data_IF_583420575504
#
_entry.id   IF_583420575504
#
_cell.length_a   1.000
_cell.length_b   1.000
_cell.length_c   1.000
_cell.angle_alpha   90.00
_cell.angle_beta   90.00
_cell.angle_gamma   90.00
#
_symmetry.space_group_name_H-M   'P 1'
#
loop_
_entity.id
_entity.type
_entity.pdbx_description
1 polymer ?
#
# COMPACT_ATOMS: atom_id res chain seq x y z
N UNK A 1 -25.90 -17.98 27.77
CA UNK A 1 -24.37 -17.89 28.75
C UNK A 1 -23.33 -17.22 27.75
N UNK A 2 -22.97 -18.33 26.97
CA UNK A 2 -21.63 -18.07 26.33
C UNK A 2 -21.47 -17.23 25.54
N UNK A 3 -23.11 -16.49 24.93
CA UNK A 3 -22.77 -15.35 23.92
C UNK A 3 -22.26 -14.25 24.46
N UNK A 4 -22.91 -13.98 25.85
CA UNK A 4 -23.08 -12.96 26.41
C UNK A 4 -21.19 -12.53 27.20
N UNK A 5 -20.84 -13.55 27.23
CA UNK A 5 -19.34 -13.61 27.57
C UNK A 5 -18.32 -13.73 26.63
N UNK A 6 -18.88 -13.73 25.46
CA UNK A 6 -18.18 -13.83 24.04
C UNK A 6 -18.44 -12.39 23.51
N UNK A 7 -19.53 -11.12 23.76
CA UNK A 7 -19.40 -9.74 23.59
C UNK A 7 -18.65 -9.23 24.49
N UNK A 8 -18.83 -9.58 25.61
CA UNK A 8 -18.09 -8.67 26.95
C UNK A 8 -16.30 -8.61 26.52
N UNK A 9 -15.89 -9.96 26.42
CA UNK A 9 -14.59 -10.25 25.62
C UNK A 9 -13.88 -9.42 24.60
N UNK A 10 -14.93 -9.58 23.61
CA UNK A 10 -14.77 -8.86 21.96
C UNK A 10 -14.92 -6.89 22.83
N UNK A 11 -15.58 -6.52 23.33
CA UNK A 11 -16.00 -5.56 23.99
C UNK A 11 -14.55 -5.10 24.84
N UNK A 12 -13.85 -5.59 25.81
CA UNK A 12 -12.81 -5.96 26.79
C UNK A 12 -11.37 -5.34 25.22
N UNK A 13 -11.23 -6.13 24.78
CA UNK A 13 -10.16 -6.47 23.54
C UNK A 13 -10.38 -5.33 22.39
N UNK A 14 -11.30 -4.74 22.70
CA UNK A 14 -11.72 -3.63 21.45
C UNK A 14 -11.61 -2.35 22.94
N UNK A 15 -11.40 -2.39 24.14
CA UNK A 15 -10.98 -1.07 25.34
C UNK A 15 -9.21 -1.06 24.99
N UNK A 16 -8.36 -2.36 24.92
CA UNK A 16 -7.32 -1.98 25.51
C UNK A 16 -6.38 -2.30 24.04
N UNK A 17 -7.38 -1.60 22.64
CA UNK A 17 -6.97 -1.46 20.97
C UNK A 17 -6.68 -2.84 20.42
N UNK A 18 -7.04 -3.93 20.63
CA UNK A 18 -6.89 -5.14 20.32
C UNK A 18 -7.95 -5.32 19.65
N UNK A 19 -8.48 -4.98 18.00
CA UNK A 19 -9.48 -4.81 17.58
C UNK A 19 -8.85 -6.53 16.44
N UNK A 20 -9.67 -7.46 15.79
CA UNK A 20 -9.06 -7.54 14.51
C UNK A 20 -8.86 -6.69 13.51
N UNK A 21 -9.25 -5.80 13.50
CA UNK A 21 -8.86 -4.71 12.68
C UNK A 21 -7.47 -4.23 12.56
N UNK A 22 -6.52 -4.30 14.06
CA UNK A 22 -5.40 -3.52 14.16
C UNK A 22 -4.48 -4.74 13.88
N UNK A 23 -4.80 -6.31 14.09
CA UNK A 23 -3.59 -7.64 13.90
C UNK A 23 -4.00 -7.26 12.37
N UNK A 24 -4.85 -7.24 11.74
CA UNK A 24 -5.28 -6.94 9.97
C UNK A 24 -4.59 -6.02 9.37
N UNK A 25 -4.33 -4.70 10.17
CA UNK A 25 -3.71 -3.38 9.40
C UNK A 25 -2.18 -3.71 9.62
N UNK A 26 -1.92 -4.50 10.86
CA UNK A 26 -0.45 -4.66 11.03
C UNK A 26 0.57 -5.58 9.97
N UNK A 27 -0.52 -6.85 10.14
CA UNK A 27 -0.15 -7.49 8.36
C UNK A 27 -0.10 -6.84 7.20
N UNK A 28 -1.12 -6.24 6.82
CA UNK A 28 -0.87 -5.45 5.53
C UNK A 28 0.22 -4.28 5.25
N UNK A 29 0.43 -3.66 6.65
CA UNK A 29 1.45 -3.10 6.82
C UNK A 29 2.73 -3.48 6.31
N UNK A 30 3.07 -4.80 7.09
CA UNK A 30 4.28 -5.12 6.37
C UNK A 30 4.53 -5.56 5.50
N UNK A 31 3.13 -6.51 4.50
CA UNK A 31 2.89 -6.78 3.46
C UNK A 31 3.61 -5.72 2.52
N UNK A 32 3.00 -4.06 3.08
CA UNK A 32 3.55 -3.52 2.12
C UNK A 32 5.18 -3.38 1.67
N UNK A 33 5.90 -3.43 3.36
CA UNK A 33 6.84 -3.24 3.44
C UNK A 33 7.75 -4.17 2.28
N UNK A 34 7.36 -5.42 2.27
CA UNK A 34 8.36 -6.58 1.73
C UNK A 34 7.76 -6.22 0.40
N UNK A 35 6.13 -5.98 0.11
CA UNK A 35 5.92 -5.99 -1.68
C UNK A 35 7.01 -4.41 -2.23
N UNK A 36 7.10 -3.76 -1.19
CA UNK A 36 8.10 -2.29 -1.85
C UNK A 36 9.19 -2.41 -1.92
N UNK A 37 9.88 -3.43 -1.37
CA UNK A 37 10.92 -4.31 -1.34
C UNK A 37 11.30 -5.22 -2.34
N UNK A 38 10.32 -5.86 -2.89
CA UNK A 38 10.27 -6.71 -4.39
C UNK A 38 10.13 -5.65 -5.46
N UNK A 39 9.29 -4.91 -5.26
CA UNK A 39 9.09 -3.54 -6.07
C UNK A 39 10.41 -2.96 -6.70
N UNK A 40 11.68 -2.84 -5.20
CA UNK A 40 12.69 -2.31 -5.60
C UNK A 40 13.81 -2.99 -6.18
N UNK A 41 13.72 -4.32 -5.70
CA UNK A 41 14.57 -5.18 -6.05
C UNK A 41 14.08 -6.00 -7.96
N UNK A 42 12.81 -5.93 -8.56
CA UNK A 42 12.61 -5.86 -9.66
C UNK A 42 13.30 -4.84 -10.67
N UNK A 43 12.52 -3.79 -9.90
CA UNK A 43 13.24 -2.46 -11.03
C UNK A 43 14.49 -2.26 -11.57
N UNK A 44 15.53 -3.02 -10.11
CA UNK A 44 16.91 -2.55 -10.11
C UNK A 44 17.02 -4.07 -11.12
N UNK A 45 16.51 -4.83 -11.15
CA UNK A 45 16.49 -6.47 -12.39
C UNK A 45 16.51 -5.92 -14.15
N UNK A 46 15.33 -5.34 -14.11
CA UNK A 46 14.98 -4.73 -15.08
C UNK A 46 15.92 -3.45 -15.61
N UNK A 47 16.51 -2.80 -14.53
CA UNK A 47 17.18 -1.76 -15.23
C UNK A 47 18.88 -2.95 -15.66
N UNK A 48 18.98 -3.60 -15.13
CA UNK A 48 20.15 -4.18 -15.41
C UNK A 48 20.00 -4.77 -16.60
N UNK A 49 19.09 -5.97 -17.22
CA UNK A 49 18.65 -6.91 -17.96
C UNK A 49 18.49 -5.61 -19.13
N UNK A 50 17.77 -4.56 -19.06
CA UNK A 50 17.51 -3.61 -20.28
C UNK A 50 19.14 -2.98 -20.75
N UNK A 51 20.03 -2.53 -19.44
CA UNK A 51 21.42 -2.22 -19.94
C UNK A 51 22.11 -3.30 -20.95
N UNK A 52 21.92 -4.63 -20.74
CA UNK A 52 22.22 -5.67 -21.32
C UNK A 52 22.00 -6.13 -22.54
N UNK A 53 20.87 -5.30 -23.32
CA UNK A 53 20.02 -6.17 -24.10
C UNK A 53 19.16 -7.00 -24.03
N UNK A 54 19.06 -7.36 -22.81
CA UNK A 54 18.33 -8.89 -22.90
C UNK A 54 16.69 -8.89 -22.86
N UNK A 55 16.28 -8.53 -24.07
CA UNK A 55 14.67 -8.66 -24.22
C UNK A 55 14.00 -9.62 -23.45
N UNK A 56 14.03 -10.91 -23.40
CA UNK A 56 13.37 -12.30 -22.89
C UNK A 56 13.29 -11.88 -21.38
N UNK A 57 14.03 -11.23 -20.69
CA UNK A 57 14.40 -10.81 -19.33
C UNK A 57 13.87 -10.11 -18.84
N UNK A 58 14.03 -8.47 -20.00
CA UNK A 58 13.18 -7.61 -19.43
C UNK A 58 11.88 -7.85 -19.63
N UNK A 59 11.12 -8.80 -20.41
CA UNK A 59 9.73 -8.79 -20.97
C UNK A 59 9.48 -9.52 -20.04
N UNK A 60 9.80 -10.85 -19.10
CA UNK A 60 9.65 -11.81 -18.15
C UNK A 60 10.17 -10.47 -16.60
N UNK A 61 10.55 -10.10 -16.52
CA UNK A 61 10.84 -9.28 -15.02
C UNK A 61 9.66 -7.92 -15.43
N UNK A 62 9.32 -7.60 -16.53
CA UNK A 62 7.96 -6.54 -16.65
C UNK A 62 7.15 -7.41 -15.80
N UNK A 63 6.57 -8.20 -16.59
CA UNK A 63 5.18 -9.26 -16.26
C UNK A 63 5.56 -9.00 -14.72
N UNK A 64 6.30 -9.96 -14.07
CA UNK A 64 6.66 -10.00 -12.76
C UNK A 64 6.30 -8.65 -11.83
N UNK A 65 6.84 -7.65 -12.26
CA UNK A 65 6.85 -6.13 -11.71
C UNK A 65 5.13 -6.00 -11.84
N UNK A 66 4.78 -6.04 -12.77
CA UNK A 66 3.17 -5.68 -12.63
C UNK A 66 2.71 -6.40 -11.66
N UNK A 67 2.61 -7.90 -11.35
CA UNK A 67 2.20 -8.75 -10.52
C UNK A 67 2.10 -8.00 -8.79
N UNK A 68 4.23 -7.60 -9.02
CA UNK A 68 3.91 -6.92 -7.66
C UNK A 68 3.91 -5.77 -7.42
N UNK A 69 3.43 -4.74 -8.29
CA UNK A 69 2.74 -4.00 -8.03
C UNK A 69 1.32 -3.73 -7.89
N UNK A 70 0.81 -4.90 -8.13
CA UNK A 70 -0.77 -5.41 -8.22
C UNK A 70 -1.02 -5.53 -6.55
N UNK A 71 -0.23 -6.36 -6.28
CA UNK A 71 0.06 -6.72 -4.47
C UNK A 71 0.14 -5.78 -3.77
N UNK A 72 1.27 -5.07 -4.07
CA UNK A 72 1.67 -3.20 -3.59
C UNK A 72 0.40 -2.70 -3.42
N UNK A 73 -0.18 -2.67 -4.67
CA UNK A 73 -1.59 -1.72 -4.46
C UNK A 73 -2.62 -2.27 -3.53
N UNK A 74 -3.06 -3.86 -3.62
CA UNK A 74 -3.71 -4.40 -2.85
C UNK A 74 -4.05 -3.93 -1.66
N UNK A 75 -2.31 -4.02 -0.44
CA UNK A 75 -2.15 -3.57 0.35
C UNK A 75 -2.50 -2.38 0.93
N UNK A 76 -1.76 -1.37 -0.19
CA UNK A 76 -2.37 -0.29 -0.08
C UNK A 76 -3.55 0.27 0.34
N UNK A 77 -4.46 -0.20 -0.61
CA UNK A 77 -5.66 0.04 -0.75
C UNK A 77 -6.78 -0.30 0.18
N UNK A 78 -6.09 -1.63 1.02
CA UNK A 78 -6.77 -2.12 2.16
C UNK A 78 -6.46 -1.55 3.34
N UNK A 79 -5.44 -1.50 3.56
CA UNK A 79 -4.48 -0.39 4.65
C UNK A 79 -5.00 0.82 4.88
N UNK A 80 -5.01 1.81 3.86
CA UNK A 80 -5.16 3.23 3.75
C UNK A 80 -6.37 3.75 4.43
N UNK A 81 -7.57 3.18 3.93
CA UNK A 81 -8.72 4.01 3.97
C UNK A 81 -9.24 3.56 5.99
N UNK A 82 -8.70 2.70 6.20
CA UNK A 82 -9.28 2.63 7.62
C UNK A 82 -8.04 3.56 8.57
N UNK A 83 -7.40 3.19 7.77
CA UNK A 83 -5.73 4.12 9.09
C UNK A 83 -5.61 5.73 8.48
N UNK A 84 -6.49 6.26 7.46
CA UNK A 84 -7.08 7.90 7.53
C UNK A 84 -8.11 8.07 8.60
N UNK A 85 -9.25 6.96 8.34
CA UNK A 85 -9.87 7.02 10.10
C UNK A 85 -9.86 7.14 10.73
N UNK A 86 -8.47 6.12 11.25
CA UNK A 86 -7.88 5.78 12.42
C UNK A 86 -6.88 7.33 13.49
N UNK A 87 -6.26 7.75 12.13
CA UNK A 87 -5.93 8.86 12.16
C UNK A 87 -6.19 10.48 12.25
N UNK A 88 -7.52 10.08 11.72
CA UNK A 88 -8.56 11.72 11.49
C UNK A 88 -8.25 12.60 10.40
N UNK A 89 -7.32 11.99 9.33
CA UNK A 89 -6.39 12.85 7.73
C UNK A 89 -7.71 12.51 7.06
N UNK A 90 -7.97 13.87 6.98
CA UNK A 90 -9.10 14.83 5.65
C UNK A 90 -8.40 14.34 4.72
N UNK A 91 -8.56 13.46 3.29
CA UNK A 91 -8.47 13.84 2.07
C UNK A 91 -7.99 15.15 1.48
N UNK A 92 -6.93 15.39 1.40
CA UNK A 92 -6.58 16.47 0.85
C UNK A 92 -6.87 16.56 -0.63
N UNK A 93 -7.65 17.27 -1.20
CA UNK A 93 -8.58 17.17 -2.38
C UNK A 93 -7.38 16.93 -3.29
N UNK A 94 -7.34 16.15 -4.32
CA UNK A 94 -6.70 16.18 -5.41
C UNK A 94 -6.88 17.77 -6.45
N UNK A 95 -7.89 18.48 -6.15
CA UNK A 95 -8.60 19.53 -6.60
C UNK A 95 -7.32 20.80 -6.42
N UNK A 96 -6.46 20.96 -5.58
CA UNK A 96 -5.44 21.94 -5.84
C UNK A 96 -5.18 21.88 -7.16
N UNK A 97 -6.06 22.76 -8.25
CA UNK A 97 -5.89 23.50 -9.40
C UNK A 97 -4.45 23.85 -9.50
N UNK A 98 -3.39 23.27 -10.06
CA UNK A 98 -2.15 23.87 -10.27
C UNK A 98 -2.90 24.96 -11.80
N UNK A 99 -2.93 26.37 -10.70
CA UNK A 99 -2.83 27.83 -11.32
C UNK A 99 -1.54 27.32 -12.38
N UNK A 100 -1.75 27.25 -13.66
CA UNK A 100 -0.51 27.71 -14.75
C UNK A 100 -0.66 29.18 -15.32
N UNK A 101 -0.03 29.54 -14.31
CA UNK A 101 0.61 31.19 -14.97
C UNK A 101 1.84 30.79 -15.35
N UNK A 102 1.31 30.93 -16.52
CA UNK A 102 2.21 31.09 -17.66
C UNK A 102 2.84 32.74 -17.63
N UNK A 103 4.20 32.54 -17.41
CA UNK A 103 5.13 33.95 -17.50
C UNK A 103 6.98 33.25 -17.99
N UNK A 104 6.48 33.02 -19.39
CA UNK A 104 7.94 32.60 -19.79
C UNK A 104 8.12 34.02 -20.67
N UNK A 105 9.17 35.27 -20.57
CA UNK A 105 9.19 36.45 -21.39
C UNK A 105 10.13 35.75 -22.77
N UNK A 106 10.08 36.47 -23.94
CA UNK A 106 11.23 35.69 -24.61
C UNK A 106 12.09 36.74 -24.39
#
# INVERSE_FOLDING_TARGET
MLRNRINQFAEALRLVGIDSSTDLQSMHLGEIEEEALNVLELLTSLHVYARQQNEDAVETTLVDLTVALGHLSHHTNTVLPPLKRDLDIAELDEDTEVEQSALIPA
#
